data_IF_561988420242
#
_entry.id   IF_561988420242
#
_cell.length_a   1.000
_cell.length_b   1.000
_cell.length_c   1.000
_cell.angle_alpha   90.00
_cell.angle_beta   90.00
_cell.angle_gamma   90.00
#
_symmetry.space_group_name_H-M   'P 1'
#
loop_
_entity.id
_entity.type
_entity.pdbx_description
1 polymer ?
#
# COMPACT_ATOMS: atom_id res chain seq x y z
N UNK A 1 10.78 -26.43 -24.00
CA UNK A 1 9.78 -27.73 -24.15
C UNK A 1 8.93 -27.38 -22.50
N UNK A 2 7.47 -27.70 -22.36
CA UNK A 2 6.94 -27.24 -21.34
C UNK A 2 6.19 -28.70 -21.39
N UNK A 3 6.52 -29.71 -20.81
CA UNK A 3 5.15 -30.94 -20.64
C UNK A 3 6.31 -31.47 -19.30
N UNK A 4 5.28 -31.26 -18.05
CA UNK A 4 5.69 -32.32 -16.89
C UNK A 4 4.84 -31.80 -15.63
N UNK A 5 3.22 -31.48 -15.64
CA UNK A 5 2.31 -31.47 -14.75
C UNK A 5 2.03 -30.68 -13.58
N UNK A 6 1.13 -29.72 -14.20
CA UNK A 6 0.02 -29.18 -13.21
C UNK A 6 -1.42 -29.19 -14.35
N UNK A 7 -2.45 -30.22 -13.88
CA UNK A 7 -3.10 -30.44 -14.82
C UNK A 7 -4.64 -29.66 -13.33
N UNK A 8 -4.38 -28.83 -12.80
CA UNK A 8 -4.75 -28.26 -11.49
C UNK A 8 -4.56 -26.49 -11.27
N UNK A 9 -3.48 -25.95 -11.62
CA UNK A 9 -3.31 -24.35 -11.65
C UNK A 9 -3.68 -24.03 -9.60
N UNK A 10 -3.56 -22.63 -9.58
CA UNK A 10 -3.76 -21.95 -8.30
C UNK A 10 -4.48 -21.09 -8.18
N UNK A 11 -5.01 -20.71 -7.25
CA UNK A 11 -5.68 -19.91 -6.84
C UNK A 11 -4.69 -18.35 -6.09
N UNK A 12 -4.19 -19.05 -5.53
CA UNK A 12 -2.48 -17.96 -5.03
C UNK A 12 -1.15 -18.39 -5.74
N UNK A 13 -0.71 -17.49 -6.23
CA UNK A 13 0.72 -18.06 -6.68
C UNK A 13 1.79 -16.91 -6.18
N UNK A 14 2.50 -17.37 -5.43
CA UNK A 14 3.58 -16.70 -5.06
C UNK A 14 5.17 -17.04 -5.57
N UNK A 15 5.56 -15.55 -6.62
CA UNK A 15 6.76 -15.43 -7.19
C UNK A 15 7.80 -15.02 -6.82
N UNK A 16 9.12 -15.90 -6.69
CA UNK A 16 10.49 -15.53 -5.37
C UNK A 16 11.44 -15.77 -6.67
N UNK A 17 12.43 -14.89 -6.62
CA UNK A 17 13.73 -14.99 -6.69
C UNK A 17 14.48 -16.29 -6.83
N UNK A 18 15.36 -17.10 -7.00
CA UNK A 18 15.52 -18.23 -7.24
C UNK A 18 16.77 -18.78 -5.96
N UNK A 19 16.99 -17.53 -4.99
CA UNK A 19 17.47 -17.98 -3.80
C UNK A 19 17.02 -18.48 -2.71
N UNK A 20 17.89 -19.26 -1.98
CA UNK A 20 17.05 -20.50 -0.81
C UNK A 20 16.54 -19.73 0.00
N UNK A 21 16.48 -18.58 0.67
CA UNK A 21 16.01 -17.74 1.82
C UNK A 21 14.50 -17.24 1.18
N UNK A 22 14.25 -17.14 -0.06
CA UNK A 22 13.15 -16.22 -0.91
C UNK A 22 12.03 -17.56 -0.69
N UNK A 23 12.89 -18.76 -1.26
CA UNK A 23 11.91 -19.64 -1.52
C UNK A 23 11.32 -20.60 -0.07
N UNK A 24 12.55 -20.82 0.85
CA UNK A 24 11.28 -20.93 2.10
C UNK A 24 11.14 -20.14 2.85
N UNK A 25 10.94 -18.75 2.48
CA UNK A 25 9.82 -18.26 3.21
C UNK A 25 8.82 -18.11 2.45
N UNK A 26 8.96 -18.34 1.40
CA UNK A 26 7.45 -18.47 0.64
C UNK A 26 6.87 -20.03 1.05
N UNK A 27 7.65 -21.10 0.89
CA UNK A 27 7.00 -21.88 1.45
C UNK A 27 6.12 -21.97 2.98
N UNK A 28 6.35 -21.22 3.64
CA UNK A 28 5.87 -20.86 4.93
C UNK A 28 4.74 -20.23 4.54
N UNK A 29 4.71 -19.08 3.67
CA UNK A 29 3.32 -18.49 3.42
C UNK A 29 2.44 -19.87 2.87
N UNK A 30 2.90 -20.46 1.56
CA UNK A 30 2.19 -21.30 0.98
C UNK A 30 1.61 -22.41 1.90
N UNK A 31 2.29 -23.27 3.07
CA UNK A 31 1.73 -23.95 3.93
C UNK A 31 0.76 -23.53 4.63
N UNK A 32 1.01 -22.25 5.28
CA UNK A 32 -0.30 -21.60 5.95
C UNK A 32 -1.84 -21.28 5.10
N UNK A 33 -1.53 -21.02 3.82
CA UNK A 33 -2.13 -20.64 3.08
C UNK A 33 -3.36 -22.09 2.80
N UNK A 34 -2.45 -22.34 2.51
CA UNK A 34 -2.98 -24.33 2.13
C UNK A 34 -4.03 -24.99 3.42
N UNK A 35 -3.78 -24.48 4.79
CA UNK A 35 -4.09 -25.23 6.24
C UNK A 35 -5.41 -24.10 6.07
N UNK A 36 -5.33 -22.97 5.64
CA UNK A 36 -6.51 -21.84 5.15
C UNK A 36 -7.80 -22.66 3.81
N UNK A 37 -7.07 -23.46 3.35
CA UNK A 37 -7.80 -24.39 2.19
C UNK A 37 -7.44 -23.01 0.74
N UNK A 38 -6.87 -22.64 0.72
CA UNK A 38 -5.97 -21.62 -0.17
C UNK A 38 -5.12 -22.64 -1.40
N UNK A 39 -5.71 -22.79 -2.71
CA UNK A 39 -4.95 -23.67 -3.17
C UNK A 39 -3.39 -22.84 -3.76
N UNK A 40 -2.45 -22.78 -3.26
CA UNK A 40 -0.98 -22.47 -3.19
C UNK A 40 0.17 -22.68 -3.71
N UNK A 41 0.47 -21.91 -4.84
CA UNK A 41 2.00 -22.97 -6.09
C UNK A 41 2.91 -21.53 -5.85
N UNK A 42 4.19 -21.86 -6.09
CA UNK A 42 5.07 -20.98 -5.76
C UNK A 42 6.20 -21.46 -7.08
N UNK A 43 6.49 -20.46 -7.82
CA UNK A 43 7.25 -20.29 -9.06
C UNK A 43 8.69 -19.39 -9.09
N UNK A 44 9.68 -19.78 -9.26
CA UNK A 44 10.70 -19.15 -9.05
C UNK A 44 11.09 -18.56 -10.74
N UNK A 45 11.78 -17.41 -10.79
CA UNK A 45 11.32 -16.81 -11.49
C UNK A 45 12.81 -17.63 -13.09
N UNK A 46 13.66 -18.50 -12.30
CA UNK A 46 13.98 -19.51 -13.18
C UNK A 46 13.25 -20.21 -14.25
N UNK A 47 11.89 -20.82 -13.44
CA UNK A 47 11.35 -21.31 -14.18
C UNK A 47 10.20 -20.29 -15.34
N UNK A 48 9.78 -19.05 -14.40
CA UNK A 48 8.66 -18.53 -15.61
C UNK A 48 9.71 -17.61 -16.30
N UNK A 49 10.85 -17.04 -16.17
CA UNK A 49 11.03 -15.65 -17.03
C UNK A 49 11.82 -14.66 -15.29
N UNK A 50 12.66 -13.89 -16.03
CA UNK A 50 13.18 -12.87 -15.19
C UNK A 50 12.94 -11.18 -15.78
N UNK A 51 12.44 -10.66 -16.55
CA UNK A 51 11.76 -9.89 -17.04
C UNK A 51 10.67 -9.65 -17.00
N UNK A 52 10.31 -8.35 -16.35
CA UNK A 52 8.60 -7.69 -16.47
C UNK A 52 7.78 -8.20 -17.55
N UNK A 53 8.31 -8.57 -18.69
CA UNK A 53 7.33 -9.22 -19.92
C UNK A 53 7.16 -10.34 -20.02
N UNK A 54 8.16 -11.39 -19.52
CA UNK A 54 8.31 -13.11 -19.32
C UNK A 54 7.39 -12.99 -18.33
N UNK A 55 7.33 -12.77 -17.14
CA UNK A 55 6.77 -12.60 -16.18
C UNK A 55 5.06 -12.61 -16.33
N UNK A 56 4.75 -10.94 -16.51
CA UNK A 56 3.61 -10.81 -17.06
C UNK A 56 3.19 -11.60 -18.56
N UNK A 57 3.54 -12.26 -18.88
CA UNK A 57 3.13 -13.43 -20.40
C UNK A 57 2.93 -14.29 -19.21
N UNK A 58 3.64 -14.69 -18.41
CA UNK A 58 3.51 -15.90 -18.00
C UNK A 58 1.87 -16.18 -17.17
N UNK A 59 1.93 -15.14 -16.27
CA UNK A 59 0.62 -14.28 -15.48
C UNK A 59 -0.75 -14.96 -16.75
N UNK A 60 -0.53 -14.29 -17.71
CA UNK A 60 -1.71 -13.98 -18.61
C UNK A 60 -1.84 -15.71 -19.05
N UNK A 61 -1.01 -16.10 -19.35
CA UNK A 61 -0.85 -17.78 -20.08
C UNK A 61 -1.48 -18.36 -18.76
N UNK A 62 -1.07 -18.40 -17.78
CA UNK A 62 -1.83 -19.28 -16.33
C UNK A 62 -3.33 -18.52 -16.24
N UNK A 63 -3.69 -17.26 -16.12
CA UNK A 63 -4.76 -16.88 -16.04
C UNK A 63 -6.01 -17.32 -17.35
N UNK A 64 -5.36 -17.59 -18.76
CA UNK A 64 -6.30 -17.92 -19.78
C UNK A 64 -6.20 -19.48 -19.95
N UNK A 65 -5.30 -20.15 -19.45
CA UNK A 65 -5.24 -21.82 -19.41
C UNK A 65 -4.85 -22.94 -18.92
N UNK A 66 -4.88 -22.25 -17.10
CA UNK A 66 -5.23 -23.09 -16.18
C UNK A 66 -6.68 -23.19 -16.11
N UNK A 67 -6.67 -24.57 -15.49
CA UNK A 67 -8.06 -25.08 -14.71
C UNK A 67 -8.59 -24.24 -13.68
N UNK A 68 -7.93 -24.07 -12.75
CA UNK A 68 -7.93 -22.76 -11.80
C UNK A 68 -6.94 -21.95 -11.78
N UNK A 69 -7.63 -20.59 -12.54
CA UNK A 69 -6.36 -19.63 -12.85
C UNK A 69 -6.41 -18.67 -11.20
N UNK A 70 -5.48 -18.14 -11.43
CA UNK A 70 -4.77 -17.14 -10.14
C UNK A 70 -5.60 -15.89 -10.39
N UNK A 71 -6.44 -15.72 -8.61
CA UNK A 71 -7.16 -14.74 -8.10
C UNK A 71 -6.28 -13.84 -7.05
N UNK A 72 -5.27 -14.22 -6.88
CA UNK A 72 -4.20 -13.16 -6.42
C UNK A 72 -2.65 -14.16 -7.04
N UNK A 73 -1.81 -12.90 -6.82
CA UNK A 73 -0.54 -13.27 -6.82
C UNK A 73 0.57 -11.88 -6.05
N UNK A 74 1.46 -12.78 -5.07
CA UNK A 74 2.49 -12.33 -4.05
C UNK A 74 3.66 -12.51 -5.07
N UNK A 75 4.15 -11.19 -4.85
CA UNK A 75 5.70 -10.56 -5.75
C UNK A 75 6.69 -10.94 -4.26
N UNK A 76 7.17 -12.12 -3.97
CA UNK A 76 8.20 -12.17 -2.89
C UNK A 76 9.36 -11.73 -2.77
N UNK A 77 9.90 -10.46 -3.01
CA UNK A 77 10.98 -9.38 -3.39
C UNK A 77 10.75 -8.11 -3.53
N UNK A 78 11.91 -7.01 -3.50
CA UNK A 78 11.94 -5.96 -3.29
C UNK A 78 12.12 -5.97 -4.94
N UNK A 79 11.67 -4.93 -5.33
CA UNK A 79 11.83 -4.17 -7.22
C UNK A 79 13.32 -4.64 -7.42
N UNK A 80 13.37 -5.06 -8.64
CA UNK A 80 15.06 -5.21 -8.89
C UNK A 80 15.13 -3.62 -9.70
N UNK A 81 16.59 -3.45 -9.21
CA UNK A 81 17.30 -2.36 -8.88
C UNK A 81 18.47 -2.34 -9.58
N UNK A 82 19.69 -0.85 -9.61
CA UNK A 82 20.82 -1.14 -9.74
C UNK A 82 21.86 -1.35 -8.34
N UNK A 83 20.97 -2.21 -7.12
CA UNK A 83 21.25 -2.35 -6.28
C UNK A 83 21.26 -3.74 -5.57
N UNK A 84 20.15 -4.30 -6.37
CA UNK A 84 19.35 -5.73 -5.95
C UNK A 84 18.76 -5.71 -7.47
N UNK A 85 19.67 -6.94 -7.80
CA UNK A 85 19.52 -7.25 -9.33
C UNK A 85 18.86 -8.74 -9.19
N UNK A 86 18.78 -9.48 -8.02
CA UNK A 86 17.90 -10.41 -7.84
C UNK A 86 16.73 -10.53 -7.72
N UNK A 87 16.33 -9.08 -7.59
CA UNK A 87 14.49 -8.62 -7.70
C UNK A 87 14.05 -8.60 -8.62
N UNK A 88 12.44 -9.02 -8.23
CA UNK A 88 11.66 -9.11 -9.07
C UNK A 88 11.04 -7.37 -9.74
N UNK A 89 11.13 -7.67 -11.20
CA UNK A 89 11.34 -6.77 -11.82
C UNK A 89 9.19 -6.08 -11.64
N UNK A 90 9.49 -4.44 -11.44
CA UNK A 90 7.99 -4.06 -11.84
C UNK A 90 8.06 -3.50 -13.44
N UNK A 91 6.39 -2.92 -13.97
CA UNK A 91 6.28 -1.93 -15.03
C UNK A 91 6.97 -0.23 -14.73
N UNK A 92 7.90 0.14 -15.50
CA UNK A 92 8.13 1.77 -15.57
C UNK A 92 7.01 2.08 -15.93
N UNK A 93 6.53 2.96 -15.59
CA UNK A 93 5.12 4.13 -16.25
C UNK A 93 6.13 5.72 -16.77
N UNK A 94 6.22 6.14 -16.97
CA UNK A 94 6.28 7.42 -17.53
C UNK A 94 5.09 8.51 -17.40
N UNK A 95 5.11 8.89 -16.43
CA UNK A 95 4.43 10.51 -16.23
C UNK A 95 4.99 11.69 -15.96
N UNK A 96 4.06 12.85 -17.38
CA UNK A 96 4.44 14.14 -17.10
C UNK A 96 3.93 14.90 -16.45
N UNK A 97 4.65 15.04 -15.33
CA UNK A 97 3.83 16.19 -14.35
C UNK A 97 4.84 17.12 -13.99
N UNK A 98 3.80 18.31 -13.96
CA UNK A 98 4.24 19.99 -13.77
C UNK A 98 5.66 20.17 -14.58
N UNK A 99 6.97 19.57 -14.02
CA UNK A 99 7.82 20.30 -14.20
C UNK A 99 9.16 18.71 -15.07
N UNK A 100 8.49 18.01 -15.43
CA UNK A 100 9.53 16.63 -16.43
C UNK A 100 8.23 15.41 -16.53
N UNK A 101 9.39 14.51 -17.30
CA UNK A 101 8.75 13.12 -17.05
C UNK A 101 9.21 12.33 -15.71
N UNK A 102 8.73 11.60 -15.28
CA UNK A 102 8.87 10.64 -13.88
C UNK A 102 8.23 9.82 -14.43
N UNK A 103 9.60 8.54 -13.84
CA UNK A 103 9.16 6.84 -14.29
C UNK A 103 8.86 6.80 -12.49
N UNK A 104 7.76 5.30 -12.74
CA UNK A 104 7.31 5.15 -11.33
C UNK A 104 7.22 3.44 -11.60
N UNK A 105 7.59 2.96 -10.81
CA UNK A 105 7.31 1.04 -10.76
C UNK A 105 5.67 1.12 -10.54
N UNK A 106 5.59 0.14 -11.30
CA UNK A 106 3.58 -0.32 -10.80
C UNK A 106 3.39 -1.99 -11.20
N UNK A 107 3.61 -2.58 -9.84
CA UNK A 107 3.01 -3.71 -10.06
C UNK A 107 1.52 -4.31 -10.95
N UNK A 108 0.68 -3.42 -11.09
CA UNK A 108 -0.79 -3.52 -11.39
C UNK A 108 -0.74 -3.97 -12.67
N UNK A 109 0.23 -3.27 -13.53
CA UNK A 109 0.61 -4.46 -14.71
C UNK A 109 0.84 -6.11 -14.71
N UNK A 110 1.05 -6.46 -13.82
CA UNK A 110 0.71 -7.97 -13.51
C UNK A 110 -1.01 -8.37 -13.39
N UNK A 111 -1.47 -7.69 -13.44
CA UNK A 111 -2.89 -8.21 -12.92
C UNK A 111 -4.27 -7.36 -13.84
N UNK A 112 -3.31 -6.69 -15.08
CA UNK A 112 -4.07 -6.53 -15.86
C UNK A 112 -4.32 -7.17 -17.28
N UNK A 113 -4.74 -8.54 -17.04
CA UNK A 113 -4.28 -9.64 -17.92
C UNK A 113 -5.89 -9.44 -19.44
N UNK A 114 -6.38 -8.46 -19.34
CA UNK A 114 -7.19 -7.86 -20.74
C UNK A 114 -6.60 -6.54 -21.33
N UNK A 115 -6.34 -5.69 -20.56
CA UNK A 115 -5.28 -4.66 -21.20
C UNK A 115 -6.17 -3.50 -20.99
N UNK A 116 -7.20 -3.39 -20.39
CA UNK A 116 -8.01 -2.45 -19.61
C UNK A 116 -7.37 -1.70 -18.99
N UNK A 117 -6.76 -1.68 -18.42
CA UNK A 117 -6.06 -1.07 -17.06
C UNK A 117 -6.16 -0.72 -16.13
N UNK A 118 -7.32 -2.05 -15.54
CA UNK A 118 -8.00 -2.25 -14.33
C UNK A 118 -7.38 -3.80 -13.70
N UNK A 119 -6.87 -3.92 -12.56
CA UNK A 119 -6.78 -5.26 -12.13
C UNK A 119 -7.60 -6.22 -11.99
N UNK A 120 -7.45 -6.68 -12.37
CA UNK A 120 -8.51 -8.57 -12.61
C UNK A 120 -7.95 -9.53 -11.60
N UNK A 121 -6.77 -9.01 -11.47
CA UNK A 121 -6.20 -10.40 -10.30
C UNK A 121 -5.84 -9.53 -9.22
N UNK A 122 -5.43 -9.54 -7.89
CA UNK A 122 -5.24 -9.19 -6.73
C UNK A 122 -3.62 -9.49 -6.79
N UNK A 123 -2.98 -7.71 -6.83
CA UNK A 123 -1.32 -8.29 -6.65
C UNK A 123 -0.88 -7.70 -5.47
N UNK A 124 -0.04 -8.26 -5.13
CA UNK A 124 1.08 -7.62 -3.84
C UNK A 124 2.10 -7.92 -4.17
N UNK A 125 2.74 -6.95 -3.28
CA UNK A 125 4.29 -7.78 -3.19
C UNK A 125 5.00 -7.62 -1.95
N UNK A 126 5.50 -8.34 -0.95
CA UNK A 126 6.81 -8.38 0.26
C UNK A 126 7.78 -7.85 -0.51
N UNK A 127 8.47 -6.61 -0.05
CA UNK A 127 9.86 -5.99 -0.26
C UNK A 127 10.82 -6.16 0.05
N UNK A 128 11.01 -7.31 0.46
CA UNK A 128 12.46 -7.77 0.73
C UNK A 128 13.75 -7.95 0.25
N UNK A 129 14.89 -7.26 0.36
CA UNK A 129 15.79 -7.53 0.17
C UNK A 129 17.02 -8.75 0.49
N UNK A 130 16.20 -9.53 1.10
CA UNK A 130 17.61 -10.61 2.01
C UNK A 130 16.24 -11.41 3.26
N UNK A 131 17.61 -11.61 4.11
CA UNK A 131 16.83 -13.02 5.34
C UNK A 131 16.11 -12.25 6.35
N UNK A 132 17.17 -11.16 6.67
CA UNK A 132 16.31 -10.30 7.83
C UNK A 132 15.21 -9.49 7.63
N UNK A 133 15.09 -9.33 5.99
CA UNK A 133 13.82 -8.40 5.58
C UNK A 133 12.48 -9.35 5.48
N UNK A 134 13.15 -10.62 5.06
CA UNK A 134 11.99 -11.47 4.98
C UNK A 134 11.44 -11.88 6.18
N UNK A 135 12.46 -12.55 7.44
CA UNK A 135 12.54 -12.41 9.32
C UNK A 135 11.35 -11.60 9.72
N UNK A 136 12.20 -10.07 9.12
CA UNK A 136 10.76 -8.97 10.03
C UNK A 136 9.49 -9.08 9.35
N UNK A 137 9.14 -8.92 7.63
CA UNK A 137 7.92 -9.00 7.61
C UNK A 137 6.76 -10.40 7.69
N UNK A 138 7.62 -11.57 7.36
CA UNK A 138 6.88 -12.58 7.18
C UNK A 138 6.68 -12.80 8.49
N UNK A 139 7.44 -12.11 9.45
CA UNK A 139 7.15 -12.81 11.05
C UNK A 139 6.23 -11.97 11.56
N UNK A 140 5.77 -10.67 11.34
CA UNK A 140 4.57 -10.02 11.64
C UNK A 140 3.52 -10.47 11.06
N UNK A 141 3.62 -11.14 9.67
CA UNK A 141 2.09 -11.46 8.72
C UNK A 141 1.83 -12.16 9.63
N UNK A 142 2.65 -13.21 10.05
CA UNK A 142 2.51 -14.58 10.91
C UNK A 142 2.02 -14.31 12.45
N UNK A 143 2.70 -13.75 12.83
CA UNK A 143 1.73 -13.34 14.43
C UNK A 143 0.68 -12.91 14.57
N UNK A 144 0.22 -11.40 13.46
CA UNK A 144 -1.02 -11.42 13.23
C UNK A 144 -1.99 -12.24 12.87
N UNK A 145 -1.72 -13.47 12.07
CA UNK A 145 -2.89 -14.41 11.48
C UNK A 145 -2.66 -15.91 12.93
N UNK A 146 -1.91 -15.81 13.01
CA UNK A 146 -1.70 -17.21 13.95
C UNK A 146 -1.77 -16.93 15.38
N UNK A 147 -1.42 -15.60 16.06
CA UNK A 147 -1.43 -15.83 17.21
C UNK A 147 -1.77 -13.94 17.73
N UNK A 148 -3.36 -13.59 16.56
CA UNK A 148 -3.56 -12.37 17.29
C UNK A 148 -4.17 -11.77 18.28
N UNK A 149 -3.75 -10.46 19.11
CA UNK A 149 -4.11 -9.76 19.84
C UNK A 149 -5.36 -10.32 20.33
N UNK A 150 -6.00 -10.76 21.04
CA UNK A 150 -7.20 -10.72 22.06
C UNK A 150 -7.70 -9.28 22.15
N UNK A 151 -7.05 -8.37 22.50
CA UNK A 151 -7.38 -7.14 23.09
C UNK A 151 -8.24 -6.45 21.75
N UNK A 152 -9.51 -6.56 22.08
CA UNK A 152 -10.80 -6.23 21.11
C UNK A 152 -10.68 -4.60 20.99
N UNK A 153 -9.78 -3.65 21.74
CA UNK A 153 -9.20 -2.61 21.53
C UNK A 153 -8.58 -2.13 20.10
N UNK A 154 -7.26 -2.58 20.49
CA UNK A 154 -6.55 -2.95 19.36
C UNK A 154 -7.57 -2.88 17.76
N UNK A 155 -8.21 -3.38 17.68
CA UNK A 155 -8.64 -3.91 16.24
C UNK A 155 -9.91 -2.37 15.71
N UNK A 156 -9.97 -1.23 17.03
CA UNK A 156 -10.70 0.06 16.95
C UNK A 156 -9.97 0.76 16.60
N UNK A 157 -8.78 0.94 16.78
CA UNK A 157 -7.92 2.00 16.89
C UNK A 157 -7.29 2.36 15.18
N UNK A 158 -7.51 3.51 14.12
CA UNK A 158 -6.88 3.57 12.94
C UNK A 158 -6.39 4.79 13.41
N UNK A 159 -4.73 4.80 12.73
CA UNK A 159 -3.76 6.15 12.44
C UNK A 159 -4.39 6.89 10.45
N UNK A 160 -4.65 8.01 10.60
CA UNK A 160 -4.60 8.65 9.58
C UNK A 160 -3.43 9.77 9.51
N UNK A 161 -2.25 9.49 9.11
CA UNK A 161 -1.50 10.47 8.48
C UNK A 161 -1.11 10.78 7.25
N UNK A 162 -0.30 12.29 7.29
CA UNK A 162 -0.19 12.58 5.84
C UNK A 162 0.23 13.90 5.91
N UNK A 163 0.80 14.18 4.80
CA UNK A 163 1.11 15.55 4.49
C UNK A 163 0.42 16.47 3.95
N UNK A 164 0.16 17.82 4.15
CA UNK A 164 -0.21 19.29 3.93
C UNK A 164 0.55 19.83 2.63
N UNK A 165 -0.29 19.67 1.04
CA UNK A 165 0.10 20.71 0.51
C UNK A 165 -1.02 21.16 -0.08
N UNK A 166 -0.71 22.47 0.14
CA UNK A 166 -1.74 23.26 -0.67
C UNK A 166 -1.35 23.81 -1.94
N UNK A 167 -1.33 23.37 -2.89
CA UNK A 167 -0.65 23.23 -4.49
C UNK A 167 -2.06 23.26 -5.21
N UNK A 168 -1.63 23.30 -6.46
CA UNK A 168 -2.94 23.32 -7.67
C UNK A 168 -3.79 22.13 -8.02
N UNK A 169 -3.16 21.45 -8.10
CA UNK A 169 -3.46 20.23 -7.97
C UNK A 169 -3.97 19.28 -7.74
N UNK A 170 -3.43 18.72 -6.72
CA UNK A 170 -4.06 17.41 -5.71
C UNK A 170 -3.48 17.73 -3.38
N UNK A 171 -4.46 17.62 -3.07
CA UNK A 171 -4.25 17.95 -1.91
C UNK A 171 -4.58 16.64 -0.82
N UNK A 172 -2.98 16.10 -0.42
CA UNK A 172 -3.12 14.71 0.26
C UNK A 172 -4.14 14.98 1.58
N UNK A 173 -4.31 15.99 1.80
CA UNK A 173 -5.09 16.08 3.53
C UNK A 173 -6.63 15.79 3.44
N UNK A 174 -6.96 15.99 2.38
CA UNK A 174 -8.62 16.20 1.59
C UNK A 174 -9.19 14.64 1.60
N UNK A 175 -7.90 13.60 0.85
CA UNK A 175 -8.43 12.24 1.09
C UNK A 175 -8.22 11.97 2.65
N UNK A 176 -7.08 12.16 2.94
CA UNK A 176 -7.18 11.72 4.63
C UNK A 176 -8.17 11.78 5.52
N UNK A 177 -8.76 12.66 5.21
CA UNK A 177 -9.92 13.35 5.74
C UNK A 177 -10.97 12.52 5.63
N UNK A 178 -11.09 12.57 3.97
CA UNK A 178 -12.51 11.44 3.84
C UNK A 178 -11.92 10.25 4.54
N UNK A 179 -10.72 9.77 4.13
CA UNK A 179 -10.72 8.04 4.59
C UNK A 179 -10.73 8.33 6.39
N UNK A 180 -10.16 9.48 6.98
CA UNK A 180 -10.67 9.13 8.56
C UNK A 180 -12.21 9.19 8.80
N UNK A 181 -12.96 9.65 7.48
CA UNK A 181 -14.52 10.06 7.61
C UNK A 181 -15.31 8.35 7.48
N UNK A 182 -14.62 7.88 6.38
CA UNK A 182 -14.95 6.62 6.51
C UNK A 182 -14.55 5.61 7.19
N UNK A 183 -14.06 5.62 8.27
CA UNK A 183 -13.19 4.67 9.01
C UNK A 183 -14.08 5.25 10.44
N UNK A 184 -14.18 6.92 10.97
CA UNK A 184 -15.55 6.90 12.06
C UNK A 184 -16.38 6.55 11.31
N UNK A 185 -16.88 6.78 10.94
CA UNK A 185 -19.04 7.05 10.11
C UNK A 185 -19.05 5.90 9.89
N UNK A 186 -18.67 5.04 9.15
CA UNK A 186 -19.18 3.90 8.23
C UNK A 186 -18.45 2.60 9.55
N UNK A 187 -16.91 2.97 9.66
CA UNK A 187 -16.40 1.59 10.51
C UNK A 187 -16.28 1.50 12.09
N UNK A 188 -16.96 2.73 12.96
CA UNK A 188 -17.30 2.70 14.06
C UNK A 188 -15.93 2.83 14.67
N UNK A 189 -14.77 3.39 14.35
CA UNK A 189 -13.41 3.31 14.41
C UNK A 189 -12.61 4.45 15.12
N UNK A 190 -12.19 4.27 16.38
CA UNK A 190 -11.57 4.90 17.01
C UNK A 190 -9.90 6.12 15.71
N UNK A 191 -10.04 7.05 16.20
CA UNK A 191 -9.08 8.00 15.11
C UNK A 191 -8.38 8.62 15.91
N UNK A 192 -6.73 8.19 15.26
CA UNK A 192 -6.07 9.24 15.71
C UNK A 192 -4.97 10.15 14.36
N UNK A 193 -5.26 11.02 14.63
CA UNK A 193 -5.00 12.17 13.43
C UNK A 193 -2.91 12.61 13.64
N UNK A 194 -2.16 12.52 12.44
CA UNK A 194 -1.18 12.93 12.42
C UNK A 194 -0.82 13.29 11.21
N UNK A 195 -0.65 15.37 10.91
CA UNK A 195 -0.30 15.66 9.81
C UNK A 195 1.22 16.11 9.81
N UNK A 196 2.22 16.14 9.00
CA UNK A 196 3.01 17.16 8.59
C UNK A 196 2.76 18.17 7.85
N UNK A 197 3.49 19.50 7.72
CA UNK A 197 3.07 20.47 7.19
C UNK A 197 4.01 20.56 5.53
N UNK A 198 4.00 20.98 4.75
CA UNK A 198 5.11 20.36 3.30
C UNK A 198 6.04 21.84 3.73
N UNK A 199 7.31 21.74 4.15
CA UNK A 199 8.34 22.76 4.26
C UNK A 199 8.37 23.08 2.03
N UNK A 200 7.99 24.13 2.06
CA UNK A 200 7.74 25.21 0.65
C UNK A 200 6.39 24.72 0.04
N UNK A 201 5.34 24.81 0.69
CA UNK A 201 4.32 25.06 0.15
C UNK A 201 3.64 26.54 0.27
N UNK A 202 3.11 27.02 -0.98
CA UNK A 202 2.82 28.41 -1.14
C UNK A 202 1.87 28.95 0.20
N UNK A 203 1.16 28.13 0.85
CA UNK A 203 0.28 28.39 1.51
C UNK A 203 0.54 26.95 2.99
N UNK A 204 0.88 27.52 4.26
CA UNK A 204 0.81 26.64 5.08
C UNK A 204 -0.69 26.10 5.86
N UNK A 205 -0.63 25.32 7.01
CA UNK A 205 -1.65 24.92 7.34
C UNK A 205 -2.12 26.26 8.54
N UNK A 206 -1.16 27.08 8.94
CA UNK A 206 -1.56 28.00 9.75
C UNK A 206 -2.31 29.48 9.53
N UNK A 207 -2.35 29.19 8.00
CA UNK A 207 -3.12 30.61 6.95
C UNK A 207 -4.08 29.86 6.67
N UNK A 208 -4.82 28.33 7.36
CA UNK A 208 -6.17 27.95 6.71
C UNK A 208 -7.18 28.56 7.79
N UNK A 209 -8.09 29.19 7.51
CA UNK A 209 -9.16 29.64 8.44
C UNK A 209 -10.53 28.24 8.65
N UNK A 210 -10.84 28.67 9.77
CA UNK A 210 -12.94 27.73 9.77
C UNK A 210 -13.55 28.05 8.36
N UNK A 211 -13.97 27.41 7.69
CA UNK A 211 -14.78 27.90 6.81
C UNK A 211 -14.05 27.89 5.38
N UNK A 212 -12.76 27.72 5.36
CA UNK A 212 -12.39 27.43 3.82
C UNK A 212 -12.56 26.45 3.34
N UNK A 213 -12.37 26.36 1.89
CA UNK A 213 -12.39 25.35 1.13
C UNK A 213 -11.54 24.25 1.23
N UNK A 214 -12.11 22.80 1.65
CA UNK A 214 -10.67 21.95 1.78
C UNK A 214 -9.70 21.81 0.42
N UNK A 215 -10.30 22.59 -0.71
CA UNK A 215 -8.93 23.04 -1.63
C UNK A 215 -9.07 24.26 -2.29
N UNK A 216 -8.59 25.04 -2.23
CA UNK A 216 -8.67 26.12 -3.18
C UNK A 216 -8.90 25.83 -5.12
N UNK A 217 -9.31 26.66 -5.08
CA UNK A 217 -10.09 26.91 -6.66
C UNK A 217 -8.18 26.40 -7.28
N UNK A 218 -8.12 26.15 -8.37
CA UNK A 218 -8.85 25.52 -9.94
C UNK A 218 -8.35 24.44 -10.38
N UNK A 219 -9.11 23.52 -11.23
CA UNK A 219 -8.36 22.38 -12.49
C UNK A 219 -9.24 21.49 -12.16
N UNK A 220 -9.76 20.69 -11.21
CA UNK A 220 -10.63 19.40 -11.02
C UNK A 220 -12.21 19.61 -11.74
N UNK A 221 -12.68 18.91 -12.70
CA UNK A 221 -13.78 19.32 -12.85
C UNK A 221 -14.82 18.87 -12.76
N UNK A 222 -14.54 18.32 -11.36
CA UNK A 222 -15.54 17.77 -10.40
C UNK A 222 -15.14 17.91 -9.01
N UNK A 223 -14.41 18.93 -8.43
CA UNK A 223 -13.94 18.72 -7.05
C UNK A 223 -15.74 19.88 -6.12
N UNK A 224 -16.17 20.04 -6.17
CA UNK A 224 -17.34 20.63 -5.62
C UNK A 224 -18.41 19.30 -6.01
N UNK A 225 -18.50 18.72 -6.52
CA UNK A 225 -19.10 17.33 -7.15
C UNK A 225 -18.75 15.82 -5.39
N UNK A 226 -17.28 16.04 -5.19
CA UNK A 226 -16.43 15.15 -4.83
C UNK A 226 -16.84 15.35 -3.00
N UNK A 227 -16.82 16.94 -3.34
CA UNK A 227 -16.83 17.15 -1.66
C UNK A 227 -17.98 17.38 -1.53
N UNK A 228 -19.19 17.75 -1.89
CA UNK A 228 -20.37 17.93 -1.63
C UNK A 228 -21.23 15.65 -1.30
N UNK A 229 -20.64 14.98 -2.53
CA UNK A 229 -20.35 13.52 -2.31
C UNK A 229 -20.40 12.76 -1.41
N UNK A 230 -18.75 12.98 -0.82
CA UNK A 230 -18.10 12.77 0.62
C UNK A 230 -18.67 13.30 1.98
N UNK A 231 -19.62 14.62 2.08
CA UNK A 231 -20.08 15.15 2.57
C UNK A 231 -21.61 15.06 2.52
N UNK A 232 -22.09 14.65 1.99
CA UNK A 232 -23.61 13.84 2.18
C UNK A 232 -23.42 12.40 3.07
N UNK A 233 -22.29 11.62 2.92
CA UNK A 233 -21.98 10.60 3.60
C UNK A 233 -21.36 10.86 5.05
N UNK A 234 -21.15 12.56 5.57
CA UNK A 234 -20.48 12.98 6.66
C UNK A 234 -19.18 12.29 6.88
N UNK A 235 -18.39 12.23 5.90
CA UNK A 235 -17.03 11.91 5.87
C UNK A 235 -16.16 13.09 5.96
N UNK A 236 -16.35 14.08 5.24
CA UNK A 236 -16.17 15.27 5.75
C UNK A 236 -17.20 16.46 5.86
N UNK A 237 -17.12 17.84 5.96
CA UNK A 237 -17.42 19.09 6.12
C UNK A 237 -17.42 19.43 4.39
N UNK A 238 -18.44 20.54 3.93
CA UNK A 238 -18.28 21.11 3.10
C UNK A 238 -16.90 22.14 2.87
N UNK A 239 -16.24 22.57 4.27
CA UNK A 239 -15.35 23.33 4.80
C UNK A 239 -14.30 22.78 5.45
N UNK A 240 -13.16 23.53 5.69
CA UNK A 240 -12.49 23.35 6.76
C UNK A 240 -13.13 23.14 8.51
N UNK A 241 -13.01 22.68 9.25
CA UNK A 241 -13.27 22.92 10.80
C UNK A 241 -12.66 23.10 11.66
N UNK A 242 -12.75 23.60 12.17
CA UNK A 242 -12.00 24.01 14.10
C UNK A 242 -11.10 22.99 14.65
N UNK A 243 -11.61 21.42 14.41
CA UNK A 243 -10.60 20.39 14.76
C UNK A 243 -9.41 19.59 13.65
N UNK A 244 -9.75 20.33 12.28
CA UNK A 244 -8.76 20.15 11.22
C UNK A 244 -7.20 21.58 11.49
N UNK A 245 -7.66 22.17 12.08
CA UNK A 245 -6.62 23.69 12.34
C UNK A 245 -5.78 23.12 13.83
N UNK A 246 -6.35 22.58 14.72
CA UNK A 246 -6.01 22.54 15.84
C UNK A 246 -4.17 22.23 16.03
N UNK A 247 -3.36 23.10 16.46
CA UNK A 247 -1.70 22.59 16.40
C UNK A 247 -1.75 21.25 17.00
N UNK A 248 -2.17 21.10 17.82
CA UNK A 248 -2.39 19.36 18.06
C UNK A 248 -2.16 18.13 17.06
N UNK A 249 -2.32 18.53 16.47
CA UNK A 249 -2.28 17.40 15.32
C UNK A 249 -0.98 17.43 14.22
N UNK A 250 -0.84 18.69 14.50
CA UNK A 250 0.41 18.93 12.97
C UNK A 250 1.56 19.01 13.36
N UNK A 251 2.21 19.09 12.84
CA UNK A 251 4.06 19.00 12.77
C UNK A 251 4.69 17.89 13.59
N UNK A 252 4.01 16.75 13.06
CA UNK A 252 4.10 15.41 12.98
C UNK A 252 5.29 15.13 12.62
N UNK A 253 6.05 13.86 13.24
CA UNK A 253 7.15 13.18 12.72
C UNK A 253 7.14 11.82 12.77
N UNK A 254 8.37 11.01 12.35
CA UNK A 254 8.02 9.44 12.11
C UNK A 254 8.22 9.34 13.79
N UNK A 255 8.42 9.52 14.48
CA UNK A 255 8.44 9.03 15.52
C UNK A 255 6.89 9.31 16.94
N UNK A 256 6.40 10.21 15.87
CA UNK A 256 4.86 10.16 16.49
C UNK A 256 4.09 9.41 16.24
N UNK A 257 3.91 8.75 14.76
CA UNK A 257 3.40 7.90 13.95
C UNK A 257 4.25 6.20 14.43
N UNK A 258 5.15 6.49 15.06
CA UNK A 258 5.93 5.27 15.01
C UNK A 258 5.12 4.97 16.89
N UNK A 259 5.22 6.33 17.71
CA UNK A 259 4.45 5.90 18.90
C UNK A 259 2.98 5.76 19.11
N UNK A 260 2.37 6.30 17.88
CA UNK A 260 1.06 6.00 17.97
C UNK A 260 1.03 4.11 17.54
N UNK A 261 1.45 3.84 17.01
CA UNK A 261 1.86 2.17 16.43
C UNK A 261 2.36 1.37 17.54
N UNK A 262 3.21 1.81 18.46
CA UNK A 262 3.51 0.97 19.70
C UNK A 262 2.66 0.88 20.39
N UNK A 263 1.42 2.36 20.70
CA UNK A 263 0.84 2.20 21.84
C UNK A 263 -0.58 1.42 21.52
N UNK A 264 -0.77 0.81 19.87
CA UNK A 264 -1.92 -0.23 19.98
C UNK A 264 -2.48 -0.08 18.46
N UNK A 265 -2.05 0.50 17.36
CA UNK A 265 -2.80 0.88 16.39
C UNK A 265 -2.86 -0.38 15.38
N UNK A 266 -4.01 -0.61 14.89
CA UNK A 266 -4.23 -1.70 13.89
C UNK A 266 -4.44 -1.12 12.73
N UNK A 267 -4.28 -0.34 12.34
CA UNK A 267 -4.52 0.24 10.70
C UNK A 267 -3.79 1.62 10.67
N UNK A 268 -2.80 1.55 9.51
CA UNK A 268 -2.11 2.74 9.50
C UNK A 268 -2.59 3.14 8.15
N UNK A 269 -3.17 4.41 7.93
CA UNK A 269 -3.40 5.22 6.67
C UNK A 269 -2.34 6.42 6.30
N UNK A 270 -1.58 6.45 5.63
CA UNK A 270 -0.20 7.20 5.68
C UNK A 270 -0.10 7.71 4.28
N UNK A 271 0.26 8.58 3.70
CA UNK A 271 -0.19 9.47 2.04
C UNK A 271 0.27 10.31 2.98
N UNK A 272 1.62 10.47 1.51
CA UNK A 272 2.66 12.15 0.96
C UNK A 272 3.60 11.52 -0.12
N UNK A 273 5.08 12.08 0.02
CA UNK A 273 5.91 12.27 -1.40
C UNK A 273 6.51 10.97 -1.00
N UNK A 274 7.04 10.40 -0.63
CA UNK A 274 7.96 9.11 -0.02
C UNK A 274 9.50 9.45 -0.46
N UNK A 275 9.80 10.43 0.25
CA UNK A 275 11.64 11.06 -0.25
C UNK A 275 12.38 10.04 0.51
N UNK A 276 13.78 10.20 0.09
CA UNK A 276 14.27 8.99 0.90
C UNK A 276 15.10 9.52 1.95
N UNK A 277 15.03 11.08 2.08
CA UNK A 277 15.24 11.55 3.50
C UNK A 277 14.20 11.88 4.42
N UNK A 278 13.28 11.69 3.81
CA UNK A 278 11.66 12.14 4.54
C UNK A 278 11.90 11.41 5.84
N UNK A 279 10.69 12.06 6.69
CA UNK A 279 9.86 11.06 7.67
C UNK A 279 9.26 9.61 6.85
N UNK A 280 9.03 9.21 5.62
CA UNK A 280 8.37 8.51 4.90
C UNK A 280 9.66 7.01 4.66
N UNK A 281 10.46 7.26 5.31
CA UNK A 281 11.39 5.64 5.54
C UNK A 281 11.01 4.85 6.47
N UNK A 282 9.66 4.62 6.33
CA UNK A 282 8.70 3.40 6.63
C UNK A 282 9.21 2.50 5.89
N UNK A 283 10.21 2.07 6.39
CA UNK A 283 10.89 0.81 6.20
C UNK A 283 9.70 -0.07 7.60
N UNK A 284 8.91 -0.89 7.15
CA UNK A 284 8.17 -1.89 7.93
C UNK A 284 9.45 -2.16 9.10
N UNK A 285 10.14 -1.45 9.96
CA UNK A 285 10.33 -2.05 11.14
C UNK A 285 9.69 -1.46 12.29
N UNK A 286 8.02 -2.08 12.23
CA UNK A 286 7.38 -2.61 13.00
C UNK A 286 8.22 -3.21 14.50
N UNK A 287 8.84 -2.61 14.84
CA UNK A 287 9.39 -3.00 16.40
C UNK A 287 8.31 -3.72 17.25
N UNK A 288 8.24 -5.46 16.91
CA UNK A 288 7.17 -5.77 18.18
C UNK A 288 5.86 -5.22 18.39
N UNK A 289 4.61 -5.87 17.49
CA UNK A 289 3.57 -5.37 18.46
C UNK A 289 3.36 -6.20 19.47
N UNK A 290 3.35 -4.49 20.48
CA UNK A 290 3.29 -5.48 22.01
C UNK A 290 2.79 -6.01 22.64
N UNK A 291 3.04 -7.42 23.12
CA UNK A 291 2.15 -8.08 23.91
C UNK A 291 2.86 -7.24 25.44
#
# INVERSE_FOLDING_TARGET
MLDAGYPFGAEFVIIVPDEEDFIDAAEVIKDLRQEEGIITEIFTLSEIGSTFEEIEYWIDYAYYTWSIPPEAILLLADCKDNNFTEGIPSREIEIFMNHGFFTFPTDNYYADVDGDHLPDIAVGRIPARNEDDLDNIIGKLLQLELDPTINSSFYQNVLVSGCFQYDKNFDFHTLSEIIKGFYKFELSKNLTRLYLDHINTPITHDQLEVGDRWMPKNHSINLPGMISYFASYNYITDSITTDFIDDSIWYKSADDIRNVIEAGCFIVYNIGHGGVDDVYRFRWKLTKLGV
#
